data_IF_786880027023
#
_entry.id   IF_786880027023
#
_cell.length_a   1.000
_cell.length_b   1.000
_cell.length_c   1.000
_cell.angle_alpha   90.00
_cell.angle_beta   90.00
_cell.angle_gamma   90.00
#
_symmetry.space_group_name_H-M   'P 1'
#
loop_
_entity.id
_entity.type
_entity.pdbx_description
1 polymer ?
#
# COMPACT_ATOMS: atom_id res chain seq x y z
N UNK A 1 -11.06 17.03 -13.60
CA UNK A 1 -9.82 15.95 -12.61
C UNK A 1 -10.62 15.02 -12.07
N UNK A 2 -11.45 15.30 -11.22
CA UNK A 2 -12.13 14.60 -10.13
C UNK A 2 -12.76 13.53 -10.89
N UNK A 3 -13.83 13.81 -12.07
CA UNK A 3 -14.47 13.05 -12.28
C UNK A 3 -13.95 11.65 -13.22
N UNK A 4 -12.67 11.59 -13.83
CA UNK A 4 -12.27 10.77 -14.24
C UNK A 4 -11.86 9.97 -13.09
N UNK A 5 -11.17 10.33 -12.28
CA UNK A 5 -10.81 9.03 -11.17
C UNK A 5 -11.89 8.47 -10.25
N UNK A 6 -13.30 9.33 -9.90
CA UNK A 6 -14.18 8.91 -9.44
C UNK A 6 -15.02 8.16 -10.38
N UNK A 7 -15.66 9.02 -11.54
CA UNK A 7 -16.64 8.07 -12.44
C UNK A 7 -16.14 6.92 -13.27
N UNK A 8 -14.49 7.57 -13.96
CA UNK A 8 -13.80 6.62 -15.06
C UNK A 8 -13.66 5.54 -13.99
N UNK A 9 -12.88 5.65 -13.45
CA UNK A 9 -11.90 4.89 -12.75
C UNK A 9 -12.87 3.35 -12.33
N UNK A 10 -14.01 3.72 -11.72
CA UNK A 10 -14.78 2.68 -10.96
C UNK A 10 -15.07 1.62 -11.76
N UNK A 11 -14.85 1.29 -13.27
CA UNK A 11 -14.99 0.98 -14.27
C UNK A 11 -13.83 -0.59 -14.77
N UNK A 12 -12.81 0.54 -13.92
CA UNK A 12 -11.76 -0.36 -13.97
C UNK A 12 -10.90 -1.36 -12.29
N UNK A 13 -11.52 -0.48 -11.06
CA UNK A 13 -11.39 -1.05 -9.94
C UNK A 13 -12.47 -1.98 -10.05
N UNK A 14 -13.88 -2.43 -10.17
CA UNK A 14 -14.61 -3.30 -10.55
C UNK A 14 -14.17 -4.52 -11.24
N UNK A 15 -12.92 -4.87 -11.73
CA UNK A 15 -12.10 -5.64 -12.75
C UNK A 15 -11.33 -6.81 -11.85
N UNK A 16 -10.82 -6.54 -10.69
CA UNK A 16 -9.64 -6.45 -10.39
C UNK A 16 -9.18 -5.97 -8.83
N UNK A 17 -7.99 -6.41 -7.91
CA UNK A 17 -7.53 -6.49 -6.81
C UNK A 17 -6.77 -4.74 -6.67
N UNK A 18 -6.19 -4.58 -8.00
CA UNK A 18 -5.24 -3.82 -8.38
C UNK A 18 -6.10 -2.07 -8.39
N UNK A 19 -5.70 -1.32 -8.30
CA UNK A 19 -5.70 0.22 -8.45
C UNK A 19 -6.60 0.54 -9.63
N UNK A 20 -5.79 0.03 -10.69
CA UNK A 20 -6.44 0.42 -12.43
C UNK A 20 -6.77 -1.01 -13.38
N UNK A 21 -7.23 -1.99 -12.51
CA UNK A 21 -8.07 -2.65 -11.95
C UNK A 21 -7.31 -4.58 -12.70
N UNK A 22 -7.78 -5.44 -13.32
CA UNK A 22 -7.02 -6.73 -12.33
C UNK A 22 -5.70 -6.93 -12.88
N UNK A 23 -4.90 -6.32 -13.36
CA UNK A 23 -3.44 -6.56 -13.59
C UNK A 23 -2.62 -5.58 -13.17
N UNK A 24 -1.61 -5.92 -12.52
CA UNK A 24 -0.12 -4.89 -11.70
C UNK A 24 -0.18 -3.69 -12.74
N UNK A 25 -0.43 -2.70 -12.54
CA UNK A 25 0.55 -1.59 -13.32
C UNK A 25 1.07 -0.99 -12.39
N UNK A 26 2.11 0.21 -12.67
CA UNK A 26 2.99 1.00 -12.38
C UNK A 26 2.31 2.03 -11.01
N UNK A 27 0.86 1.69 -11.02
CA UNK A 27 0.38 2.57 -9.91
C UNK A 27 0.80 1.45 -8.45
N UNK A 28 0.66 0.65 -8.56
CA UNK A 28 1.24 -0.64 -7.41
C UNK A 28 2.87 -0.44 -6.88
N UNK A 29 3.50 -0.69 -8.44
CA UNK A 29 4.60 -0.61 -8.06
C UNK A 29 5.13 0.68 -7.52
N UNK A 30 4.88 1.54 -8.15
CA UNK A 30 5.67 2.79 -7.02
C UNK A 30 5.09 3.43 -5.87
N UNK A 31 3.46 3.27 -5.54
CA UNK A 31 3.02 3.21 -3.97
C UNK A 31 3.16 1.50 -3.31
N UNK A 32 2.88 0.82 -3.36
CA UNK A 32 3.08 -0.33 -2.46
C UNK A 32 4.21 -0.66 -1.54
N UNK A 33 5.68 -0.28 -2.08
CA UNK A 33 6.76 -0.48 -0.87
C UNK A 33 5.95 0.76 -0.10
N UNK A 34 6.20 2.15 -0.70
CA UNK A 34 6.07 3.10 0.41
C UNK A 34 4.98 2.42 1.21
N UNK A 35 3.51 2.10 0.62
CA UNK A 35 2.40 1.93 1.71
C UNK A 35 2.72 0.33 2.86
N UNK A 36 3.38 -0.16 2.02
CA UNK A 36 3.81 -1.78 3.14
C UNK A 36 5.04 -0.91 4.40
N UNK A 37 5.97 -0.16 4.28
CA UNK A 37 6.91 0.07 4.83
C UNK A 37 6.08 1.02 6.13
N UNK A 38 5.36 2.11 5.84
CA UNK A 38 3.93 2.94 6.74
C UNK A 38 3.13 2.25 7.02
N UNK A 39 2.53 0.91 6.81
CA UNK A 39 1.74 0.16 7.48
C UNK A 39 1.85 -0.44 9.30
N UNK A 40 3.67 -0.58 8.59
CA UNK A 40 4.32 -1.04 9.91
C UNK A 40 4.83 -0.40 11.10
N UNK A 41 5.28 0.92 10.29
CA UNK A 41 6.32 1.88 10.99
C UNK A 41 4.88 2.78 11.95
N UNK A 42 4.03 2.96 11.68
CA UNK A 42 2.75 3.89 11.63
C UNK A 42 2.16 3.02 12.68
N UNK A 43 2.49 2.08 12.71
CA UNK A 43 1.19 0.76 13.54
C UNK A 43 2.45 0.92 14.50
N UNK A 44 3.51 0.83 14.61
CA UNK A 44 4.20 0.38 15.67
C UNK A 44 4.37 1.57 16.56
N UNK A 45 4.73 2.83 15.98
CA UNK A 45 5.08 4.02 17.04
C UNK A 45 4.13 4.61 17.04
N UNK A 46 2.90 4.78 16.90
CA UNK A 46 1.32 5.64 16.82
C UNK A 46 0.03 4.98 16.70
N UNK A 47 0.65 3.58 17.23
CA UNK A 47 -0.94 2.98 16.91
C UNK A 47 -2.17 3.05 15.61
N UNK A 48 -1.14 3.77 14.67
CA UNK A 48 -2.11 4.36 13.47
C UNK A 48 -2.40 3.67 12.26
N UNK A 49 -3.54 2.60 12.28
CA UNK A 49 -3.77 2.37 11.14
C UNK A 49 -4.10 2.65 9.83
N UNK A 50 -2.98 3.01 8.88
CA UNK A 50 -2.78 3.88 7.65
C UNK A 50 -3.94 3.78 6.60
N UNK A 51 -4.47 2.38 6.37
CA UNK A 51 -5.60 2.34 5.64
C UNK A 51 -6.81 1.81 6.19
N UNK A 52 -7.56 2.36 7.46
CA UNK A 52 -8.79 1.19 7.68
C UNK A 52 -9.69 2.21 6.84
N UNK A 53 -9.39 3.88 6.26
CA UNK A 53 -10.71 4.46 5.72
C UNK A 53 -10.61 4.91 4.37
N UNK A 54 -9.90 3.81 3.69
CA UNK A 54 -9.04 3.72 2.70
C UNK A 54 -9.17 2.14 2.12
N UNK A 55 -10.78 1.27 1.90
CA UNK A 55 -10.39 -0.56 1.76
C UNK A 55 -9.77 -0.75 0.33
N UNK A 56 -10.08 -0.08 -0.85
CA UNK A 56 -9.77 -0.09 -2.00
C UNK A 56 -7.50 0.11 -2.35
N UNK A 57 -7.27 0.80 -1.34
CA UNK A 57 -5.88 0.86 -1.87
C UNK A 57 -5.58 -0.35 -0.52
N UNK A 58 -5.91 -0.91 0.22
CA UNK A 58 -5.69 -1.80 1.32
C UNK A 58 -5.82 -2.99 0.56
N UNK A 59 -7.02 -3.58 -0.32
CA UNK A 59 -7.43 -4.32 -1.22
C UNK A 59 -5.75 -4.21 -2.16
N UNK A 60 -5.47 -3.38 -2.68
CA UNK A 60 -4.58 -3.21 -4.05
C UNK A 60 -3.17 -3.68 -2.83
N UNK A 61 -3.06 -3.35 -1.60
CA UNK A 61 -1.43 -3.72 -1.31
C UNK A 61 -1.55 -5.09 -0.76
N UNK A 62 -2.92 -5.93 -0.42
CA UNK A 62 -2.94 -7.09 0.14
C UNK A 62 -2.53 -8.09 -1.39
N UNK A 63 -3.39 -7.53 -2.26
CA UNK A 63 -2.55 -8.02 -3.64
C UNK A 63 -1.31 -8.14 -4.32
N UNK A 64 -0.62 -7.14 -3.67
CA UNK A 64 0.69 -6.87 -4.45
C UNK A 64 1.49 -7.52 -2.94
N UNK A 65 1.03 -8.25 -2.19
CA UNK A 65 2.03 -8.84 -0.89
C UNK A 65 2.10 -10.01 -1.39
N UNK A 66 0.90 -10.68 -1.95
CA UNK A 66 0.35 -12.03 -2.51
C UNK A 66 1.59 -12.32 -3.23
N UNK A 67 2.20 -10.98 -4.03
CA UNK A 67 2.91 -11.68 -5.31
C UNK A 67 4.40 -12.57 -4.89
N UNK A 68 4.81 -13.00 -5.63
CA UNK A 68 6.21 -13.55 -5.52
C UNK A 68 7.51 -12.37 -5.54
N UNK A 69 7.40 -11.61 -6.35
CA UNK A 69 8.30 -10.38 -6.88
C UNK A 69 8.10 -9.57 -5.50
N UNK A 70 7.22 -9.51 -4.68
CA UNK A 70 6.78 -8.40 -3.88
C UNK A 70 8.05 -8.93 -2.57
N UNK A 71 7.52 -10.38 -2.25
CA UNK A 71 8.19 -11.29 -1.53
C UNK A 71 9.63 -11.48 -1.49
N UNK A 72 10.16 -11.37 -2.58
CA UNK A 72 11.19 -11.76 -2.88
C UNK A 72 12.26 -10.44 -2.46
N UNK A 73 11.32 -9.10 -2.45
CA UNK A 73 12.23 -7.85 -2.42
C UNK A 73 12.01 -7.16 -1.15
N UNK A 74 10.61 -7.45 -0.09
CA UNK A 74 10.48 -6.87 1.26
C UNK A 74 11.55 -7.26 2.24
N UNK A 75 11.93 -6.50 3.10
CA UNK A 75 12.65 -6.61 4.44
C UNK A 75 11.62 -7.22 5.50
N UNK A 76 11.97 -7.51 6.68
CA UNK A 76 11.34 -8.34 7.61
C UNK A 76 11.54 -6.35 8.26
N UNK A 77 9.99 -6.68 9.48
CA UNK A 77 9.63 -5.52 9.64
C UNK A 77 10.38 -4.68 10.56
N UNK A 78 11.25 -5.42 11.16
CA UNK A 78 12.15 -4.78 12.14
C UNK A 78 12.75 -3.85 11.73
N UNK A 79 13.61 -3.88 10.32
CA UNK A 79 14.33 -3.10 9.67
C UNK A 79 13.93 -1.88 9.53
N UNK A 80 12.46 -1.61 9.31
CA UNK A 80 11.86 -0.36 9.17
C UNK A 80 11.48 0.51 10.38
N UNK A 81 11.64 -0.46 11.35
CA UNK A 81 10.74 0.37 12.55
C UNK A 81 12.27 0.80 12.42
N UNK A 82 13.77 0.23 12.78
CA UNK A 82 15.18 0.42 13.20
C UNK A 82 15.41 1.77 12.59
N UNK A 83 15.17 1.68 11.14
CA UNK A 83 15.76 2.72 10.19
C UNK A 83 14.63 4.53 10.65
N UNK A 84 13.52 3.94 10.75
CA UNK A 84 12.59 5.01 11.53
C UNK A 84 12.54 5.25 12.36
N UNK A 85 12.93 4.82 13.44
CA UNK A 85 13.73 5.36 15.01
C UNK A 85 13.46 6.72 15.07
N UNK A 86 14.67 6.97 14.56
CA UNK A 86 15.28 8.47 14.54
C UNK A 86 14.34 9.54 14.46
N UNK A 87 13.47 9.55 13.67
CA UNK A 87 12.13 10.28 13.03
C UNK A 87 10.78 10.34 14.35
N UNK A 88 10.92 9.89 15.15
CA UNK A 88 9.84 9.77 15.92
C UNK A 88 10.64 10.54 17.03
N UNK A 89 9.20 11.46 17.01
CA UNK A 89 9.63 12.38 18.44
C UNK A 89 9.58 12.01 19.16
N UNK A 90 10.05 11.71 20.75
CA UNK A 90 10.45 11.35 22.23
C UNK A 90 8.84 12.14 22.82
#
# INVERSE_FOLDING_TARGET
VEAVYRVNGAGYRAKGPYLLGNTLSNAEILTSTVLFRFEIVLKHYHNFDLLSDFPLVAAALAAVKTRPAFQQTIREPQLYIDMYAKFVAK
#
